data_IF_699467466331
#
_entry.id   IF_699467466331
#
_cell.length_a   1.000
_cell.length_b   1.000
_cell.length_c   1.000
_cell.angle_alpha   90.00
_cell.angle_beta   90.00
_cell.angle_gamma   90.00
#
_symmetry.space_group_name_H-M   'P 1'
#
loop_
_entity.id
_entity.type
_entity.pdbx_description
1 polymer ?
#
# COMPACT_ATOMS: atom_id res chain seq x y z
N UNK A 1 1.09 1.01 29.28
CA UNK A 1 0.03 1.83 28.59
C UNK A 1 0.69 1.43 27.02
N UNK A 2 -0.52 0.55 26.35
CA UNK A 2 0.08 0.63 24.83
C UNK A 2 -0.34 1.80 24.28
N UNK A 3 0.40 1.76 23.42
CA UNK A 3 0.24 3.24 22.58
C UNK A 3 -0.13 2.50 21.05
N UNK A 4 -1.88 3.14 20.95
CA UNK A 4 -2.39 2.81 19.71
C UNK A 4 -2.11 3.38 18.73
N UNK A 5 -0.68 3.30 17.64
CA UNK A 5 -0.72 3.61 16.90
C UNK A 5 -1.88 3.50 15.25
N UNK A 6 -2.27 4.42 14.73
CA UNK A 6 -3.26 4.06 13.80
C UNK A 6 -2.89 4.57 12.40
N UNK A 7 -2.50 4.31 11.52
CA UNK A 7 -2.30 5.40 10.05
C UNK A 7 -3.66 5.84 9.86
N UNK A 8 -3.44 7.37 10.09
CA UNK A 8 -4.31 8.40 9.92
C UNK A 8 -4.75 8.28 8.42
N UNK A 9 -3.37 8.48 7.63
CA UNK A 9 -3.14 8.96 6.01
C UNK A 9 -2.19 8.18 5.51
N UNK A 10 -2.29 7.76 3.96
CA UNK A 10 -1.51 7.29 2.96
C UNK A 10 -1.20 8.22 1.92
N UNK A 11 -0.03 8.83 1.39
CA UNK A 11 -0.39 10.06 0.30
C UNK A 11 0.82 9.21 -0.60
N UNK A 12 0.22 9.32 -1.90
CA UNK A 12 1.48 8.94 -2.46
C UNK A 12 2.39 10.53 -3.21
N UNK A 13 3.44 10.32 -2.95
CA UNK A 13 4.14 11.41 -3.53
C UNK A 13 4.81 11.56 -4.84
N UNK A 14 3.52 11.84 -5.59
CA UNK A 14 3.26 11.90 -6.97
C UNK A 14 4.79 12.37 -7.94
N UNK A 15 5.69 13.00 -7.13
CA UNK A 15 6.52 14.05 -7.82
C UNK A 15 8.17 12.94 -7.27
N UNK A 16 7.33 11.74 -6.62
CA UNK A 16 9.17 10.47 -6.46
C UNK A 16 8.59 9.42 -7.91
N UNK A 17 7.16 9.65 -8.58
CA UNK A 17 6.51 8.69 -9.01
C UNK A 17 7.48 9.08 -10.64
N UNK A 18 8.42 7.33 -10.74
CA UNK A 18 9.23 7.91 -12.48
C UNK A 18 8.51 7.93 -13.24
N UNK A 19 7.31 6.88 -13.68
CA UNK A 19 5.98 7.15 -14.56
C UNK A 19 4.97 6.66 -14.20
N UNK A 20 3.77 6.98 -14.80
CA UNK A 20 2.75 6.37 -14.47
C UNK A 20 2.14 5.43 -15.47
N UNK A 21 3.34 5.03 -16.76
CA UNK A 21 2.73 4.48 -17.63
C UNK A 21 3.38 3.18 -17.28
N UNK A 22 4.37 2.99 -16.53
CA UNK A 22 5.16 1.54 -15.97
C UNK A 22 4.34 1.27 -14.76
N UNK A 23 4.21 -0.28 -14.92
CA UNK A 23 4.28 -0.94 -13.72
C UNK A 23 5.20 -0.61 -12.11
N UNK A 24 4.95 -0.57 -11.29
CA UNK A 24 3.10 -0.90 -10.52
C UNK A 24 2.41 0.63 -10.88
N UNK A 25 2.93 1.88 -11.07
CA UNK A 25 2.40 3.00 -11.31
C UNK A 25 1.46 3.08 -12.67
N UNK A 26 1.23 2.12 -13.25
CA UNK A 26 0.39 2.44 -14.09
C UNK A 26 -1.37 1.79 -14.37
N UNK A 27 -1.49 1.15 -12.61
CA UNK A 27 -2.24 0.71 -12.11
C UNK A 27 -3.70 1.61 -11.64
N UNK A 28 -4.84 1.22 -11.94
CA UNK A 28 -5.87 2.85 -11.42
C UNK A 28 -5.91 2.71 -10.23
N UNK A 29 -5.22 1.85 -9.15
CA UNK A 29 -5.71 2.37 -7.94
C UNK A 29 -4.33 3.54 -8.15
N UNK A 30 -3.36 3.42 -8.19
CA UNK A 30 -2.44 4.15 -7.91
C UNK A 30 -2.31 5.55 -9.07
N UNK A 31 -2.77 5.21 -10.09
CA UNK A 31 -2.75 6.52 -10.89
C UNK A 31 -3.40 7.48 -10.52
N UNK A 32 -4.82 6.94 -9.78
CA UNK A 32 -6.16 7.95 -9.52
C UNK A 32 -5.67 7.88 -8.13
N UNK A 33 -4.52 7.46 -6.94
CA UNK A 33 -4.49 8.43 -5.53
C UNK A 33 -3.95 9.24 -5.70
N UNK A 34 -4.44 10.04 -4.44
CA UNK A 34 -3.55 11.26 -4.17
C UNK A 34 -2.91 10.91 -2.76
N UNK A 35 -4.47 10.85 -2.03
CA UNK A 35 -4.30 10.67 -0.25
C UNK A 35 -5.50 9.27 -0.24
N UNK A 36 -5.48 8.95 0.82
CA UNK A 36 -6.59 7.77 1.56
C UNK A 36 -6.29 8.37 2.61
N UNK A 37 -7.21 9.16 3.62
CA UNK A 37 -7.43 8.89 4.61
C UNK A 37 -8.27 7.07 4.93
N UNK A 38 -7.64 7.07 6.40
CA UNK A 38 -7.82 5.74 7.01
C UNK A 38 -8.80 5.93 8.27
N UNK A 39 -9.73 4.87 8.28
CA UNK A 39 -10.43 5.35 9.70
C UNK A 39 -9.86 4.35 10.65
N UNK A 40 -9.58 5.34 12.07
CA UNK A 40 -9.51 5.01 12.95
C UNK A 40 -9.57 3.30 13.53
N UNK A 41 -10.55 2.17 12.87
CA UNK A 41 -11.13 1.45 13.33
C UNK A 41 -10.58 -0.10 12.20
N UNK A 42 -11.62 0.55 11.13
CA UNK A 42 -11.49 -0.16 9.65
C UNK A 42 -11.63 0.62 8.62
N UNK A 43 -10.71 -0.09 7.51
CA UNK A 43 -10.87 0.62 6.28
C UNK A 43 -10.84 -0.94 5.34
N UNK A 44 -11.84 -0.70 4.32
CA UNK A 44 -11.89 -2.16 3.36
C UNK A 44 -11.80 -1.25 1.96
N UNK A 45 -10.53 -1.97 1.45
CA UNK A 45 -10.09 -1.40 -0.15
C UNK A 45 -10.67 -2.65 -0.93
N UNK A 46 -11.72 -1.71 -1.89
CA UNK A 46 -12.86 -2.73 -2.72
C UNK A 46 -12.94 -2.05 -4.27
N UNK A 47 -13.27 -3.05 -5.10
CA UNK A 47 -12.92 -3.00 -6.56
C UNK A 47 -13.01 -4.21 -7.23
N UNK A 48 -12.42 -3.81 -8.77
CA UNK A 48 -12.79 -5.04 -10.16
C UNK A 48 -11.37 -5.81 -9.65
N UNK A 49 -11.37 -7.36 -10.05
CA UNK A 49 -10.31 -7.95 -10.03
C UNK A 49 -8.87 -7.20 -11.15
N UNK A 50 -7.76 -7.15 -10.59
CA UNK A 50 -6.90 -6.43 -11.97
C UNK A 50 -6.51 -5.16 -11.58
N UNK A 51 -7.40 -4.05 -10.70
CA UNK A 51 -7.58 -2.57 -10.48
C UNK A 51 -6.29 -2.47 -9.33
N UNK A 52 -5.80 -3.05 -9.11
CA UNK A 52 -4.15 -3.10 -7.98
C UNK A 52 -4.54 -2.90 -6.53
N UNK A 53 -5.55 -3.55 -6.05
CA UNK A 53 -6.33 -3.01 -4.75
C UNK A 53 -5.04 -4.16 -3.78
N UNK A 54 -4.19 -5.32 -3.57
CA UNK A 54 -3.12 -6.03 -3.47
C UNK A 54 -2.05 -5.44 -3.54
N UNK A 55 -1.58 -4.70 -4.60
CA UNK A 55 -0.52 -3.95 -4.78
C UNK A 55 -0.62 -2.52 -3.44
N UNK A 56 -1.61 -2.21 -4.17
CA UNK A 56 -1.58 -0.72 -3.16
C UNK A 56 -1.82 -1.21 -1.26
N UNK A 57 -1.89 -2.04 -0.98
CA UNK A 57 -2.26 -2.61 0.39
C UNK A 57 -0.72 -3.68 0.90
N UNK A 58 -0.48 -3.79 -0.47
CA UNK A 58 1.62 -4.00 0.15
C UNK A 58 2.15 -2.55 0.37
N UNK A 59 1.84 -1.67 -1.22
CA UNK A 59 3.08 -0.47 -0.94
C UNK A 59 2.58 0.56 0.38
N UNK A 60 1.09 0.66 1.27
CA UNK A 60 0.92 0.63 2.45
C UNK A 60 1.37 0.33 3.44
N UNK A 61 1.83 -1.46 3.21
CA UNK A 61 2.39 -2.16 4.39
C UNK A 61 4.01 -1.62 4.55
N UNK A 62 4.51 -1.69 2.69
CA UNK A 62 5.82 -0.84 2.71
C UNK A 62 6.13 0.19 3.99
N UNK A 63 5.32 1.04 3.49
CA UNK A 63 5.97 2.61 3.79
C UNK A 63 5.33 2.45 5.19
N UNK A 64 4.33 2.02 6.04
CA UNK A 64 4.40 1.42 7.15
C UNK A 64 5.84 0.40 8.06
N UNK A 65 6.75 0.42 6.92
CA UNK A 65 7.98 -0.52 7.91
C UNK A 65 6.82 -2.08 8.00
N UNK A 66 5.97 -2.45 7.44
CA UNK A 66 5.61 -3.66 8.07
C UNK A 66 6.44 -4.64 6.81
N UNK A 67 6.76 -5.54 7.13
CA UNK A 67 6.82 -6.41 6.36
C UNK A 67 5.51 -7.31 5.59
N UNK A 68 5.42 -6.51 4.29
CA UNK A 68 3.81 -6.86 3.25
C UNK A 68 3.97 -8.01 2.70
N UNK A 69 3.69 -9.35 3.84
CA UNK A 69 3.51 -10.36 3.01
C UNK A 69 1.68 -10.86 3.75
N UNK A 70 0.91 -10.27 2.17
CA UNK A 70 -0.38 -10.57 2.74
C UNK A 70 -0.96 -11.49 1.29
N UNK A 71 -0.76 -12.57 2.62
CA UNK A 71 -1.47 -14.12 1.66
C UNK A 71 -1.75 -15.28 2.42
N UNK A 72 -3.00 -15.93 2.48
CA UNK A 72 -2.98 -17.19 3.05
C UNK A 72 -2.23 -18.22 2.25
N UNK A 73 -1.06 -18.72 2.97
CA UNK A 73 -0.22 -19.58 2.49
C UNK A 73 -0.82 -20.86 2.07
N UNK A 74 -1.24 -20.77 0.46
CA UNK A 74 -2.10 -22.63 -0.16
C UNK A 74 -0.50 -22.91 -0.61
N UNK A 75 0.05 -23.67 -0.13
CA UNK A 75 0.97 -24.58 -0.56
C UNK A 75 0.62 -25.05 -1.74
N UNK A 76 1.88 -24.45 -2.76
CA UNK A 76 1.76 -25.26 -4.02
C UNK A 76 1.57 -24.17 -4.93
N UNK A 77 0.60 -22.86 -5.04
CA UNK A 77 0.91 -21.79 -5.97
C UNK A 77 1.48 -20.85 -6.30
N UNK A 78 2.43 -20.76 -6.95
CA UNK A 78 3.43 -19.69 -7.11
C UNK A 78 2.86 -18.14 -7.28
N UNK A 79 3.29 -17.35 -6.31
CA UNK A 79 2.85 -15.45 -6.06
C UNK A 79 2.61 -15.49 -7.05
N UNK A 80 1.22 -14.85 -7.63
CA UNK A 80 0.73 -13.77 -8.08
C UNK A 80 0.77 -12.68 -7.41
N UNK A 81 1.45 -11.44 -8.23
CA UNK A 81 1.05 -9.90 -8.10
C UNK A 81 2.68 -9.36 -7.47
N UNK A 82 2.83 -8.81 -8.05
CA UNK A 82 4.43 -7.45 -8.51
C UNK A 82 5.68 -9.32 -8.53
N UNK A 83 6.40 -9.02 -9.67
CA UNK A 83 7.43 -9.65 -9.85
C UNK A 83 8.36 -9.48 -9.48
N UNK A 84 8.85 -8.75 -9.03
CA UNK A 84 10.17 -8.42 -8.13
C UNK A 84 10.08 -7.60 -7.14
N UNK A 85 10.95 -7.83 -5.63
CA UNK A 85 11.15 -7.35 -4.39
C UNK A 85 11.60 -5.63 -4.61
N UNK A 86 12.02 -5.50 -5.58
CA UNK A 86 12.47 -4.16 -6.65
C UNK A 86 11.10 -2.92 -6.80
N UNK A 87 9.84 -3.81 -7.35
CA UNK A 87 9.25 -3.14 -7.64
C UNK A 87 8.12 -2.78 -6.14
N UNK A 88 8.01 -3.62 -5.42
CA UNK A 88 7.42 -3.22 -3.99
C UNK A 88 8.00 -2.27 -2.80
N UNK A 89 9.54 -2.29 -3.11
CA UNK A 89 10.13 -0.89 -2.79
C UNK A 89 10.45 0.06 -3.41
N UNK A 90 10.27 -0.01 -4.52
CA UNK A 90 9.83 1.73 -5.05
C UNK A 90 8.68 2.26 -5.25
N UNK A 91 7.52 1.41 -5.12
CA UNK A 91 6.14 2.01 -4.89
C UNK A 91 6.09 2.74 -3.73
N UNK A 92 6.86 1.74 -2.56
CA UNK A 92 6.30 1.79 -1.09
C UNK A 92 7.17 3.09 -0.60
N UNK A 93 8.95 3.67 -1.23
CA UNK A 93 8.94 4.55 -0.84
C UNK A 93 8.45 5.66 -1.78
N UNK A 94 8.08 5.96 -2.40
CA UNK A 94 6.76 6.79 -3.22
C UNK A 94 5.63 7.09 -2.00
N UNK A 95 5.32 6.38 -1.14
CA UNK A 95 4.08 6.25 -0.39
C UNK A 95 5.08 6.65 1.05
N UNK A 96 4.04 7.81 1.57
CA UNK A 96 4.25 8.51 3.19
C UNK A 96 3.05 8.22 3.89
N UNK A 97 2.96 6.96 5.21
CA UNK A 97 2.28 6.42 5.91
C UNK A 97 1.86 7.89 7.07
N UNK A 98 1.19 8.54 7.53
CA UNK A 98 0.92 9.34 8.74
C UNK A 98 0.63 8.69 9.79
N UNK A 99 1.01 8.66 11.28
CA UNK A 99 0.57 8.35 12.13
C UNK A 99 0.32 9.02 12.83
N UNK A 100 -1.19 8.61 13.73
CA UNK A 100 -0.91 9.71 14.71
C UNK A 100 -1.50 9.01 16.07
N UNK A 101 -0.50 9.50 17.31
CA UNK A 101 -0.80 8.78 18.42
C UNK A 101 -1.56 9.67 18.96
N UNK A 102 -3.07 8.82 19.31
CA UNK A 102 -3.91 9.58 20.28
C UNK A 102 -3.74 8.89 21.09
N UNK A 103 -2.80 9.43 22.31
CA UNK A 103 -3.34 9.34 23.68
C UNK A 103 -4.85 9.69 24.65
N UNK A 104 -4.88 8.47 24.81
CA UNK A 104 -6.43 8.79 25.29
C UNK A 104 -5.77 8.32 26.99
#
# INVERSE_FOLDING_TARGET
MVRTQFVVEVQLKRQEVPSFDVYPFSLPVVRRMESVEMHPHVTFIVGENGSGKSTLLEAIAVAMGINARVGTAVAGQRFWYCQDALERTMLGACFEATSHNRGL
#
